data_IF_998000014174
#
_entry.id   IF_998000014174
#
_cell.length_a   1.000
_cell.length_b   1.000
_cell.length_c   1.000
_cell.angle_alpha   90.00
_cell.angle_beta   90.00
_cell.angle_gamma   90.00
#
_symmetry.space_group_name_H-M   'P 1'
#
loop_
_entity.id
_entity.type
_entity.pdbx_description
1 polymer ?
#
# COMPACT_ATOMS: atom_id res chain seq x y z
N UNK A 1 -12.10 12.57 -9.81
CA UNK A 1 -10.88 12.14 -9.30
C UNK A 1 -11.17 11.07 -8.70
N UNK A 2 -11.66 9.45 -9.85
CA UNK A 2 -11.66 8.76 -8.72
C UNK A 2 -11.01 7.73 -7.53
N UNK A 3 -11.24 7.62 -6.35
CA UNK A 3 -10.24 7.08 -5.42
C UNK A 3 -10.31 5.67 -5.94
N UNK A 4 -9.08 5.25 -6.16
CA UNK A 4 -8.53 3.64 -5.90
C UNK A 4 -9.46 2.78 -5.06
N UNK A 5 -10.38 1.96 -5.77
CA UNK A 5 -10.65 0.86 -4.62
C UNK A 5 -10.29 0.09 -3.76
N UNK A 6 -10.68 -0.63 -2.50
CA UNK A 6 -9.88 -1.20 -2.05
C UNK A 6 -9.71 -2.26 -2.42
N UNK A 7 -10.84 -2.81 -2.62
CA UNK A 7 -11.51 -4.24 -3.29
C UNK A 7 -10.84 -4.12 -4.56
N UNK A 8 -10.62 -3.54 -5.74
CA UNK A 8 -9.86 -3.84 -6.80
C UNK A 8 -8.55 -4.03 -6.16
N UNK A 9 -7.74 -3.15 -5.54
CA UNK A 9 -6.33 -3.20 -5.05
C UNK A 9 -5.97 -4.38 -4.39
N UNK A 10 -7.12 -5.36 -4.04
CA UNK A 10 -6.64 -6.37 -3.14
C UNK A 10 -7.24 -7.41 -4.32
N UNK A 11 -8.00 -7.66 -5.09
CA UNK A 11 -8.53 -8.32 -6.61
C UNK A 11 -7.17 -8.94 -7.06
N UNK A 12 -6.15 -7.54 -7.52
CA UNK A 12 -5.30 -7.43 -8.26
C UNK A 12 -3.94 -8.07 -7.67
N UNK A 13 -3.87 -8.84 -6.38
CA UNK A 13 -2.51 -9.37 -5.58
C UNK A 13 -2.54 -11.10 -6.04
N UNK A 14 -3.77 -11.16 -6.08
CA UNK A 14 -3.80 -13.13 -7.12
C UNK A 14 -3.12 -12.84 -8.32
N UNK A 15 -2.89 -11.87 -9.41
CA UNK A 15 -2.36 -11.84 -10.49
C UNK A 15 -1.04 -11.55 -10.19
N UNK A 16 -0.09 -11.20 -9.04
CA UNK A 16 0.64 -10.36 -9.11
C UNK A 16 2.25 -11.46 -8.61
N UNK A 17 2.91 -11.89 -9.42
CA UNK A 17 4.01 -12.38 -9.00
C UNK A 17 4.61 -12.16 -7.50
N UNK A 18 5.77 -13.24 -6.88
CA UNK A 18 6.41 -13.08 -5.67
C UNK A 18 7.18 -11.65 -5.46
N UNK A 19 7.82 -11.24 -6.94
CA UNK A 19 8.77 -9.91 -7.22
C UNK A 19 7.87 -8.82 -6.67
N UNK A 20 6.54 -9.08 -7.55
CA UNK A 20 5.92 -7.49 -7.52
C UNK A 20 4.71 -7.60 -6.61
N UNK A 21 4.79 -8.76 -5.59
CA UNK A 21 4.21 -8.54 -3.52
C UNK A 21 5.00 -8.05 -3.30
N UNK A 22 6.08 -8.27 -2.86
CA UNK A 22 7.42 -7.97 -2.68
C UNK A 22 7.54 -6.40 -2.41
N UNK A 23 7.44 -5.66 -3.91
CA UNK A 23 7.67 -4.29 -4.07
C UNK A 23 6.14 -3.66 -3.52
N UNK A 24 5.00 -4.04 -3.68
CA UNK A 24 3.43 -4.16 -2.90
C UNK A 24 4.31 -3.75 -1.37
N UNK A 25 4.51 -4.69 -0.59
CA UNK A 25 4.64 -4.80 0.70
C UNK A 25 5.55 -3.49 1.11
N UNK A 26 6.51 -3.36 0.30
CA UNK A 26 7.91 -2.60 0.78
C UNK A 26 6.93 -0.65 0.41
N UNK A 27 6.28 -0.36 -1.06
CA UNK A 27 5.72 0.62 -0.96
C UNK A 27 4.52 0.87 0.03
N UNK A 28 3.96 -0.43 0.68
CA UNK A 28 2.87 -0.08 1.38
C UNK A 28 3.41 0.54 2.91
N UNK A 29 4.81 0.09 3.08
CA UNK A 29 5.66 0.01 4.27
C UNK A 29 6.12 1.08 4.56
N UNK A 30 6.43 2.22 3.58
CA UNK A 30 7.37 3.14 3.29
C UNK A 30 6.21 3.87 3.30
N UNK A 31 4.93 4.12 2.93
CA UNK A 31 3.68 4.77 3.27
C UNK A 31 3.29 5.08 4.03
N UNK A 32 3.28 3.86 5.15
CA UNK A 32 2.75 3.65 6.51
C UNK A 32 3.53 4.53 7.19
N UNK A 33 4.77 4.24 7.21
CA UNK A 33 6.06 5.12 7.72
C UNK A 33 5.92 6.93 7.68
N UNK A 34 5.51 7.03 6.20
CA UNK A 34 5.15 8.39 6.21
C UNK A 34 4.20 8.72 6.72
N UNK A 35 3.29 8.26 7.06
CA UNK A 35 1.84 8.96 7.87
C UNK A 35 2.09 8.71 9.18
N UNK A 36 2.82 7.82 9.42
CA UNK A 36 3.61 7.55 11.29
C UNK A 36 4.23 9.07 11.30
N UNK A 37 5.28 9.21 10.41
CA UNK A 37 6.27 10.26 10.73
C UNK A 37 5.54 12.14 10.62
N UNK A 38 4.29 11.65 9.76
CA UNK A 38 3.29 13.28 9.83
C UNK A 38 2.65 13.52 11.25
N UNK A 39 1.94 12.33 11.91
CA UNK A 39 1.29 12.20 13.30
C UNK A 39 2.16 12.53 14.39
N UNK A 40 3.61 11.54 14.34
CA UNK A 40 4.35 11.53 15.29
C UNK A 40 5.29 12.92 15.46
N UNK A 41 5.91 13.11 14.24
CA UNK A 41 6.82 14.24 14.43
C UNK A 41 6.57 15.58 13.51
N UNK A 42 5.34 15.57 12.82
CA UNK A 42 4.90 17.08 11.63
C UNK A 42 5.54 16.77 10.66
N UNK A 43 6.04 16.08 10.07
CA UNK A 43 6.77 15.86 9.39
C UNK A 43 6.31 15.51 7.56
N UNK A 44 5.55 16.39 6.79
CA UNK A 44 4.92 16.63 5.76
C UNK A 44 4.77 14.82 4.87
N UNK A 45 3.43 15.01 5.07
CA UNK A 45 3.28 13.29 4.38
C UNK A 45 3.86 13.57 2.97
N UNK A 46 4.95 12.76 2.12
CA UNK A 46 5.02 12.97 0.91
C UNK A 46 4.10 12.58 -0.52
N UNK A 47 3.82 13.75 -1.09
CA UNK A 47 2.67 13.73 -1.89
C UNK A 47 2.84 12.66 -2.86
N UNK A 48 2.42 11.90 -3.32
CA UNK A 48 1.87 10.82 -4.14
C UNK A 48 1.75 11.04 -6.01
N UNK A 49 2.06 10.96 -6.85
CA UNK A 49 1.53 11.32 -7.97
C UNK A 49 0.19 10.62 -8.77
N UNK A 50 -0.93 10.81 -9.56
CA UNK A 50 -2.34 10.36 -9.45
C UNK A 50 -1.74 9.02 -10.19
N UNK A 51 -1.05 8.54 -11.09
CA UNK A 51 -0.86 7.28 -11.15
C UNK A 51 0.01 6.59 -9.98
N UNK A 52 0.67 6.71 -8.97
CA UNK A 52 0.74 5.70 -8.02
C UNK A 52 -0.01 4.85 -7.79
N UNK A 53 0.48 3.38 -7.21
CA UNK A 53 -0.31 2.75 -6.75
C UNK A 53 -1.15 2.87 -5.37
N UNK A 54 -0.53 3.55 -4.82
CA UNK A 54 -1.06 4.19 -3.31
C UNK A 54 -1.99 5.56 -3.47
N UNK A 55 -1.90 6.27 -4.32
CA UNK A 55 -2.38 7.50 -4.75
C UNK A 55 -3.85 7.40 -4.39
N UNK A 56 -4.88 8.16 -3.13
CA UNK A 56 -5.76 8.48 -2.73
C UNK A 56 -6.17 7.20 -1.57
N UNK A 57 -5.20 6.35 -1.21
CA UNK A 57 -5.72 5.59 -0.01
C UNK A 57 -5.06 6.43 0.88
N UNK A 58 -5.87 6.01 1.91
CA UNK A 58 -5.38 6.57 3.70
C UNK A 58 -4.34 5.75 4.09
N UNK A 59 -4.13 5.97 5.68
CA UNK A 59 -3.43 4.90 6.26
C UNK A 59 -4.29 3.65 6.95
N UNK A 60 -5.41 3.91 7.38
CA UNK A 60 -6.38 2.48 6.99
C UNK A 60 -6.49 1.40 6.18
N UNK A 61 -6.17 1.73 5.04
CA UNK A 61 -6.12 1.28 3.48
C UNK A 61 -5.17 0.52 3.11
N UNK A 62 -3.71 1.71 3.86
CA UNK A 62 -2.47 1.22 3.84
C UNK A 62 -2.32 -0.12 5.00
N UNK A 63 -2.78 0.20 5.81
CA UNK A 63 -2.61 -1.39 6.90
C UNK A 63 -3.42 -2.58 6.24
N UNK A 64 -4.59 -2.21 5.94
CA UNK A 64 -5.50 -3.83 5.36
C UNK A 64 -4.66 -4.27 4.36
N UNK A 65 -4.18 -3.09 3.43
CA UNK A 65 -3.68 -3.48 2.06
C UNK A 65 -2.10 -4.40 2.53
N UNK A 66 -1.90 -4.12 3.73
CA UNK A 66 -0.17 -4.29 3.92
C UNK A 66 -1.05 -6.34 4.36
N UNK A 67 -1.18 -6.07 4.82
CA UNK A 67 -1.92 -7.67 5.94
C UNK A 67 -2.26 -8.84 4.71
N UNK A 68 -3.21 -8.07 4.01
CA UNK A 68 -3.07 -9.01 2.70
C UNK A 68 -1.75 -9.04 2.01
N UNK A 69 -1.08 -8.66 1.61
CA UNK A 69 0.23 -8.41 1.01
C UNK A 69 1.24 -9.63 1.60
N UNK A 70 0.99 -9.60 3.07
CA UNK A 70 1.99 -10.25 3.55
C UNK A 70 1.17 -11.84 3.66
N UNK A 71 -0.29 -11.92 3.87
CA UNK A 71 -0.46 -13.53 3.63
C UNK A 71 -0.60 -14.00 1.92
N UNK A 72 -0.31 -13.23 1.02
CA UNK A 72 -0.40 -13.27 -0.24
C UNK A 72 1.01 -13.82 -0.43
N UNK A 73 2.02 -13.29 0.26
CA UNK A 73 3.45 -13.50 0.20
C UNK A 73 3.96 -15.00 1.24
N UNK A 74 3.16 -15.19 1.85
CA UNK A 74 3.61 -15.80 2.65
C UNK A 74 3.25 -17.85 1.96
N UNK A 75 1.82 -17.68 1.18
CA UNK A 75 1.51 -18.47 0.63
C UNK A 75 2.04 -18.77 -0.98
N UNK A 76 2.83 -17.91 -1.32
CA UNK A 76 3.30 -17.70 -2.83
C UNK A 76 4.95 -18.46 -2.33
N UNK A 77 5.59 -18.70 -0.71
CA UNK A 77 6.35 -19.47 -0.53
C UNK A 77 6.51 -20.76 -0.91
#
# INVERSE_FOLDING_TARGET
MEKKDLNTMLSSFSLKTAKQMRTVRNNLNNRITSFEAEMKVGKSLPALSASHMLHGFDLKDCRILLEAAKKVIKTQK
#
